data_IF_256190864457
#
_entry.id   IF_256190864457
#
_cell.length_a   1.000
_cell.length_b   1.000
_cell.length_c   1.000
_cell.angle_alpha   90.00
_cell.angle_beta   90.00
_cell.angle_gamma   90.00
#
_symmetry.space_group_name_H-M   'P 1'
#
loop_
_entity.id
_entity.type
_entity.pdbx_description
1 polymer ?
#
# COMPACT_ATOMS: atom_id res chain seq x y z
N UNK A 1 71.26 4.26 -13.95
CA UNK A 1 71.07 5.71 -14.49
C UNK A 1 70.40 5.76 -15.64
N UNK A 2 69.43 6.63 -15.79
CA UNK A 2 68.73 7.61 -14.75
C UNK A 2 67.10 8.45 -15.21
N UNK A 3 66.54 8.66 -14.77
CA UNK A 3 65.30 8.89 -14.30
C UNK A 3 64.34 10.01 -15.32
N UNK A 4 63.37 10.00 -15.54
CA UNK A 4 62.52 11.12 -16.01
C UNK A 4 61.17 11.09 -16.73
N UNK A 5 59.73 10.87 -15.60
CA UNK A 5 59.11 11.80 -14.87
C UNK A 5 58.15 12.52 -15.89
N UNK A 6 57.14 12.76 -15.80
CA UNK A 6 56.19 12.42 -16.87
C UNK A 6 54.33 12.57 -16.12
N UNK A 7 54.27 13.71 -15.02
CA UNK A 7 53.23 13.47 -14.30
C UNK A 7 51.95 13.82 -15.34
N UNK A 8 50.84 13.41 -15.15
CA UNK A 8 49.61 13.18 -16.15
C UNK A 8 48.15 13.36 -14.96
N UNK A 9 48.24 14.98 -15.18
CA UNK A 9 46.91 15.30 -14.07
C UNK A 9 45.78 14.57 -14.07
N UNK A 10 45.48 13.75 -13.19
CA UNK A 10 43.86 13.30 -13.57
C UNK A 10 42.92 14.43 -13.50
N UNK A 11 41.50 14.31 -14.20
CA UNK A 11 40.71 15.18 -14.52
C UNK A 11 39.95 15.41 -12.59
N UNK A 12 39.54 16.03 -12.19
CA UNK A 12 39.10 16.20 -11.01
C UNK A 12 37.32 15.68 -11.36
N UNK A 13 37.11 14.71 -10.72
CA UNK A 13 35.69 13.68 -10.68
C UNK A 13 34.53 14.80 -10.28
N UNK A 14 33.41 15.84 -10.51
CA UNK A 14 32.82 17.03 -10.67
C UNK A 14 32.09 16.27 -9.19
N UNK A 15 32.27 16.47 -8.09
CA UNK A 15 31.88 15.84 -6.83
C UNK A 15 30.17 16.74 -6.45
N UNK A 16 30.23 17.72 -7.25
CA UNK A 16 28.24 18.38 -7.13
C UNK A 16 27.20 17.61 -7.74
N UNK A 17 27.47 16.66 -8.20
CA UNK A 17 26.56 16.30 -9.29
C UNK A 17 26.05 14.95 -8.78
N UNK A 18 26.53 14.52 -7.64
CA UNK A 18 26.15 13.48 -6.75
C UNK A 18 25.34 14.01 -5.17
N UNK A 19 25.56 15.37 -4.89
CA UNK A 19 24.66 15.74 -3.99
C UNK A 19 23.39 16.38 -4.45
N UNK A 20 23.40 16.86 -5.82
CA UNK A 20 21.96 16.91 -6.48
C UNK A 20 20.72 15.75 -6.40
N UNK A 21 21.93 14.81 -6.97
CA UNK A 21 21.09 13.32 -7.31
C UNK A 21 20.89 12.38 -5.89
N UNK A 22 21.19 12.78 -4.69
CA UNK A 22 20.92 12.49 -3.30
C UNK A 22 19.76 13.04 -2.70
N UNK A 23 19.87 14.69 -3.03
CA UNK A 23 18.58 15.01 -2.26
C UNK A 23 17.40 15.02 -2.97
N UNK A 24 17.18 15.07 -4.54
CA UNK A 24 16.15 14.96 -5.27
C UNK A 24 15.41 13.14 -5.31
N UNK A 25 16.39 12.11 -4.54
CA UNK A 25 15.94 11.00 -4.50
C UNK A 25 15.29 10.25 -3.10
N UNK A 26 15.65 10.78 -1.93
CA UNK A 26 15.09 11.22 -0.73
C UNK A 26 13.47 12.02 -1.18
N UNK A 27 13.10 12.62 -1.72
CA UNK A 27 12.22 13.70 -2.32
C UNK A 27 11.10 12.86 -2.68
N UNK A 28 11.71 11.86 -3.33
CA UNK A 28 10.70 10.52 -3.97
C UNK A 28 9.59 9.80 -3.37
N UNK A 29 10.54 8.95 -2.24
CA UNK A 29 9.81 8.46 -1.89
C UNK A 29 9.42 8.94 -0.67
N UNK A 30 10.08 10.06 0.01
CA UNK A 30 9.08 11.36 1.34
C UNK A 30 8.31 11.80 0.57
N UNK A 31 8.04 12.13 -0.76
CA UNK A 31 6.76 12.31 -1.42
C UNK A 31 5.94 11.04 -1.97
N UNK A 32 6.36 9.83 -1.89
CA UNK A 32 5.23 8.82 -2.51
C UNK A 32 4.87 8.58 -0.83
N UNK A 33 5.42 8.64 0.31
CA UNK A 33 5.26 8.35 1.65
C UNK A 33 4.00 9.23 2.63
N UNK A 34 4.39 10.88 1.99
CA UNK A 34 4.24 11.95 2.62
C UNK A 34 2.80 12.00 2.07
N UNK A 35 2.02 12.09 3.25
CA UNK A 35 0.58 12.61 3.02
C UNK A 35 0.60 14.77 2.48
N UNK A 36 1.48 15.09 2.10
CA UNK A 36 1.54 16.44 1.98
C UNK A 36 1.76 16.91 0.30
N UNK A 37 0.52 17.36 0.31
CA UNK A 37 -0.18 17.81 -1.62
C UNK A 37 1.08 18.32 -1.95
N UNK A 38 1.32 18.06 -3.48
CA UNK A 38 1.71 18.91 -4.26
C UNK A 38 1.19 20.12 -4.45
N UNK A 39 1.69 21.33 -3.45
CA UNK A 39 1.64 22.55 -3.22
C UNK A 39 0.54 23.27 -4.57
N UNK A 40 -0.54 23.51 -5.02
CA UNK A 40 -1.14 24.18 -5.82
C UNK A 40 -1.12 25.37 -4.86
N UNK A 41 -0.14 26.87 -4.47
CA UNK A 41 0.07 27.99 -4.37
C UNK A 41 -1.43 29.11 -4.89
N UNK A 42 -2.16 28.95 -4.21
CA UNK A 42 -3.00 30.24 -3.45
C UNK A 42 -3.43 31.25 -4.43
N UNK A 43 -3.68 31.13 -5.70
CA UNK A 43 -4.10 32.62 -6.23
C UNK A 43 -5.89 32.60 -6.96
N UNK A 44 -6.62 32.48 -6.03
CA UNK A 44 -7.50 33.08 -6.74
C UNK A 44 -8.96 33.36 -5.86
N UNK A 45 -8.58 34.64 -4.64
CA UNK A 45 -9.30 34.94 -4.28
C UNK A 45 -10.31 36.13 -5.46
N UNK A 46 -11.09 36.11 -6.21
CA UNK A 46 -11.97 37.66 -5.90
C UNK A 46 -12.82 37.20 -7.14
N UNK A 47 -14.37 35.93 -6.50
CA UNK A 47 -15.63 36.76 -7.43
C UNK A 47 -16.20 36.24 -6.32
N UNK A 48 -17.06 37.40 -5.36
CA UNK A 48 -18.16 37.06 -4.99
C UNK A 48 -19.89 37.12 -5.44
N UNK A 49 -20.60 36.81 -5.32
CA UNK A 49 -22.13 36.76 -6.19
C UNK A 49 -22.60 35.97 -7.10
N UNK A 50 -22.96 35.33 -6.74
CA UNK A 50 -24.81 34.58 -6.09
C UNK A 50 -25.08 33.73 -6.42
N UNK A 51 -25.79 32.46 -5.75
CA UNK A 51 -26.88 31.73 -6.34
C UNK A 51 -27.13 31.11 -4.88
N UNK A 52 -28.34 31.13 -4.46
CA UNK A 52 -28.86 30.97 -2.93
C UNK A 52 -29.79 29.55 -3.78
N UNK A 53 -29.57 28.28 -2.58
CA UNK A 53 -30.77 27.56 -1.99
C UNK A 53 -31.15 26.09 -3.17
N UNK A 54 -30.43 24.82 -2.53
CA UNK A 54 -31.69 23.64 -2.79
C UNK A 54 -30.73 22.92 -1.02
N UNK A 55 -31.65 23.08 -0.87
CA UNK A 55 -31.43 21.83 1.11
C UNK A 55 -31.88 20.46 0.65
N UNK A 56 -31.28 20.02 1.72
CA UNK A 56 -31.77 18.48 2.15
C UNK A 56 -31.12 17.22 1.54
N UNK A 57 -30.72 16.75 2.33
CA UNK A 57 -30.53 15.60 2.91
C UNK A 57 -28.85 14.55 3.62
N UNK A 58 -28.82 14.67 5.40
CA UNK A 58 -27.85 14.37 5.72
C UNK A 58 -28.46 13.00 5.65
N UNK A 59 -27.27 11.75 5.80
CA UNK A 59 -28.02 10.61 5.83
C UNK A 59 -26.46 10.57 7.37
N UNK A 60 -26.54 11.54 8.27
CA UNK A 60 -25.53 11.06 9.23
C UNK A 60 -26.26 10.78 10.48
N UNK A 61 -27.19 9.81 10.82
CA UNK A 61 -27.88 9.81 12.17
C UNK A 61 -28.05 8.19 12.54
N UNK A 62 -27.01 7.50 11.98
CA UNK A 62 -26.74 6.03 12.18
C UNK A 62 -25.35 5.99 13.38
N UNK A 63 -24.93 5.41 14.33
CA UNK A 63 -24.28 5.18 14.89
C UNK A 63 -23.61 6.26 16.24
N UNK A 64 -25.03 6.35 17.48
CA UNK A 64 -24.34 6.86 18.17
C UNK A 64 -25.65 6.30 19.73
N UNK A 65 -25.18 5.51 20.16
CA UNK A 65 -26.01 5.13 21.67
C UNK A 65 -25.71 4.60 22.34
N UNK A 66 -24.41 4.96 23.32
CA UNK A 66 -23.71 5.21 24.41
C UNK A 66 -24.50 4.00 25.12
N UNK A 67 -24.79 3.30 25.78
CA UNK A 67 -25.57 2.75 27.02
C UNK A 67 -24.63 3.17 28.01
N UNK A 68 -25.67 4.76 28.56
CA UNK A 68 -25.68 5.30 30.12
C UNK A 68 -25.92 3.94 31.08
N UNK A 69 -25.03 3.54 32.03
CA UNK A 69 -25.09 3.20 33.43
C UNK A 69 -26.07 3.91 34.05
N UNK A 70 -27.01 3.29 35.01
CA UNK A 70 -28.36 3.95 35.63
C UNK A 70 -28.37 2.51 36.51
N UNK A 71 -27.90 2.58 38.53
CA UNK A 71 -28.11 1.83 38.82
C UNK A 71 -29.60 2.28 39.68
N UNK A 72 -30.84 2.20 39.97
CA UNK A 72 -31.16 2.28 41.19
C UNK A 72 -32.13 1.24 41.51
N UNK A 73 -32.09 0.98 42.66
CA UNK A 73 -33.12 -0.37 43.54
C UNK A 73 -34.65 -0.01 44.27
N UNK A 74 -35.33 -0.33 43.99
CA UNK A 74 -36.76 -0.92 44.89
C UNK A 74 -37.64 -1.38 44.19
N UNK A 75 -38.25 -2.31 44.65
CA UNK A 75 -39.63 -2.91 44.74
C UNK A 75 -40.25 -4.33 43.96
N UNK A 76 -40.49 -5.19 44.02
CA UNK A 76 -41.16 -6.12 43.11
C UNK A 76 -42.44 -5.79 42.87
N UNK A 77 -43.00 -5.28 42.28
CA UNK A 77 -44.22 -5.30 41.55
C UNK A 77 -44.68 -6.47 40.83
N UNK A 78 -46.00 -7.05 40.76
CA UNK A 78 -46.04 -8.35 39.95
C UNK A 78 -45.74 -7.51 38.43
N UNK A 79 -45.67 -8.13 37.49
CA UNK A 79 -45.51 -7.61 35.82
C UNK A 79 -46.82 -8.56 35.60
N UNK A 80 -48.01 -8.88 35.54
CA UNK A 80 -48.63 -9.33 34.35
C UNK A 80 -48.40 -9.63 32.86
N UNK A 81 -47.89 -10.58 32.34
CA UNK A 81 -47.09 -10.63 31.38
C UNK A 81 -48.68 -10.74 30.49
N UNK A 82 -49.44 -9.71 30.06
CA UNK A 82 -50.35 -9.90 28.90
C UNK A 82 -49.65 -10.03 27.86
N UNK A 83 -49.69 -11.40 27.34
CA UNK A 83 -48.75 -11.94 26.05
C UNK A 83 -49.75 -11.73 25.54
N UNK A 84 -48.73 -11.05 24.28
CA UNK A 84 -49.34 -10.37 22.86
C UNK A 84 -49.40 -11.05 22.26
N UNK A 85 -51.14 -11.41 21.71
CA UNK A 85 -51.09 -12.73 20.00
C UNK A 85 -49.98 -12.72 19.33
N UNK A 86 -49.72 -14.40 19.90
CA UNK A 86 -48.42 -14.77 18.74
C UNK A 86 -48.82 -14.35 17.09
N UNK A 87 -48.49 -13.80 16.45
CA UNK A 87 -48.79 -13.73 15.11
C UNK A 87 -48.95 -15.52 14.42
N UNK A 88 -49.87 -15.12 13.49
CA UNK A 88 -50.50 -16.27 12.78
C UNK A 88 -49.45 -16.84 11.89
N UNK A 89 -49.03 -17.76 11.99
CA UNK A 89 -48.24 -18.11 11.35
C UNK A 89 -48.71 -19.10 9.47
N UNK A 90 -48.44 -19.28 8.58
CA UNK A 90 -49.18 -19.69 7.03
C UNK A 90 -47.92 -20.61 7.04
N UNK A 91 -48.71 -21.54 6.28
CA UNK A 91 -48.24 -22.63 5.92
C UNK A 91 -48.08 -22.37 4.27
N UNK A 92 -46.60 -22.43 4.00
CA UNK A 92 -45.78 -22.34 2.86
C UNK A 92 -45.98 -23.73 1.97
N UNK A 93 -46.27 -23.45 0.66
CA UNK A 93 -46.66 -24.15 -0.36
C UNK A 93 -45.21 -25.84 -0.43
N UNK A 94 -43.95 -25.11 0.44
CA UNK A 94 -42.46 -25.62 0.08
C UNK A 94 -42.49 -26.87 2.05
N UNK A 95 -43.70 -26.42 2.45
CA UNK A 95 -44.43 -27.16 4.22
C UNK A 95 -43.34 -25.61 5.44
N UNK A 96 -42.82 -25.10 4.92
CA UNK A 96 -42.17 -24.05 5.62
C UNK A 96 -43.32 -23.43 6.43
N UNK A 97 -43.49 -23.05 7.69
CA UNK A 97 -44.46 -21.91 8.51
C UNK A 97 -44.20 -20.73 8.63
N UNK A 98 -44.36 -19.36 8.27
CA UNK A 98 -43.79 -18.14 8.57
C UNK A 98 -44.88 -16.94 8.92
N UNK A 99 -44.43 -16.26 9.29
CA UNK A 99 -45.73 -15.07 9.55
C UNK A 99 -45.61 -14.01 8.73
N UNK A 100 -46.79 -13.21 8.47
CA UNK A 100 -47.16 -12.37 7.76
C UNK A 100 -45.84 -11.68 6.95
N UNK A 101 -45.38 -10.75 8.31
CA UNK A 101 -44.32 -9.90 8.57
C UNK A 101 -42.78 -11.13 7.94
N UNK A 102 -42.49 -11.98 7.82
CA UNK A 102 -41.43 -12.20 7.65
C UNK A 102 -41.32 -12.85 5.85
N UNK A 103 -42.80 -12.64 5.71
CA UNK A 103 -42.99 -13.28 3.97
C UNK A 103 -42.68 -12.03 3.69
N UNK A 104 -43.22 -10.66 3.95
CA UNK A 104 -42.77 -9.54 3.52
C UNK A 104 -41.18 -9.26 3.46
N UNK A 105 -40.44 -9.14 4.30
CA UNK A 105 -39.44 -9.18 4.69
C UNK A 105 -38.40 -9.53 3.55
N UNK A 106 -39.07 -11.17 3.38
CA UNK A 106 -37.79 -12.01 2.37
C UNK A 106 -38.35 -11.07 0.76
N UNK A 107 -39.65 -10.98 0.60
CA UNK A 107 -39.69 -10.25 -0.59
C UNK A 107 -39.24 -9.35 -1.10
N UNK A 108 -39.03 -8.06 0.22
CA UNK A 108 -38.80 -6.96 0.38
C UNK A 108 -37.08 -7.02 -0.24
N UNK A 109 -36.48 -8.34 0.96
CA UNK A 109 -34.99 -8.69 0.25
C UNK A 109 -34.88 -9.82 -0.77
N UNK A 110 -35.39 -9.51 -1.21
CA UNK A 110 -35.46 -10.62 -3.17
C UNK A 110 -35.72 -9.33 -3.61
N UNK A 111 -36.33 -7.93 -3.84
CA UNK A 111 -36.31 -6.90 -4.54
C UNK A 111 -34.81 -6.24 -4.30
N UNK A 112 -34.99 -6.00 -3.00
CA UNK A 112 -33.16 -5.71 -2.86
C UNK A 112 -32.40 -6.33 -3.59
N UNK A 113 -31.99 -7.37 -3.59
CA UNK A 113 -31.25 -8.31 -4.08
C UNK A 113 -31.10 -8.09 -5.70
N UNK A 114 -32.42 -8.28 -5.92
CA UNK A 114 -32.44 -8.17 -7.49
C UNK A 114 -32.11 -6.65 -7.84
N UNK A 115 -32.10 -5.57 -7.47
CA UNK A 115 -31.38 -4.55 -7.60
C UNK A 115 -30.42 -4.36 -7.20
N UNK A 116 -30.27 -4.61 -6.31
CA UNK A 116 -28.50 -4.63 -6.28
C UNK A 116 -27.73 -5.44 -7.35
N UNK A 117 -28.09 -6.23 -7.68
CA UNK A 117 -27.73 -7.29 -9.32
C UNK A 117 -27.76 -6.17 -10.08
N UNK A 118 -28.96 -5.88 -10.54
CA UNK A 118 -28.99 -4.93 -11.61
C UNK A 118 -27.94 -3.86 -12.02
N UNK A 119 -28.46 -3.43 -10.92
CA UNK A 119 -27.34 -2.14 -10.40
C UNK A 119 -25.94 -2.40 -10.26
N UNK A 120 -25.29 -3.34 -10.35
CA UNK A 120 -24.20 -4.07 -10.28
C UNK A 120 -23.71 -4.47 -11.83
N UNK A 121 -24.63 -5.12 -12.08
CA UNK A 121 -24.91 -5.19 -13.75
C UNK A 121 -24.53 -3.77 -14.72
N UNK A 122 -25.94 -3.19 -14.16
CA UNK A 122 -25.41 -1.79 -15.29
C UNK A 122 -23.91 -1.24 -14.82
N UNK A 123 -23.74 -1.14 -13.79
CA UNK A 123 -22.20 -0.37 -13.50
C UNK A 123 -21.10 -1.35 -14.25
N UNK A 124 -21.18 -2.65 -14.41
CA UNK A 124 -19.87 -3.55 -14.59
C UNK A 124 -19.83 -3.03 -16.28
N UNK A 125 -21.28 -3.22 -16.66
CA UNK A 125 -21.52 -2.99 -18.24
C UNK A 125 -20.98 -1.59 -18.80
N UNK A 126 -21.01 -0.73 -18.15
CA UNK A 126 -20.60 0.99 -17.85
C UNK A 126 -19.42 1.22 -18.36
N UNK A 127 -19.26 0.73 -17.32
CA UNK A 127 -17.10 0.28 -16.97
C UNK A 127 -16.73 -0.58 -18.09
N UNK A 128 -17.21 -1.66 -18.65
CA UNK A 128 -16.75 -2.01 -19.88
C UNK A 128 -16.67 -1.49 -21.01
N UNK A 129 -18.08 -0.53 -21.16
CA UNK A 129 -18.09 0.40 -22.26
C UNK A 129 -17.49 1.67 -22.00
N UNK A 130 -16.59 1.63 -21.06
CA UNK A 130 -16.16 3.26 -20.82
C UNK A 130 -14.70 2.60 -21.49
N UNK A 131 -14.43 1.49 -20.58
CA UNK A 131 -13.26 0.56 -20.93
C UNK A 131 -13.02 0.78 -22.99
N UNK A 132 -13.41 -0.07 -22.90
CA UNK A 132 -13.88 -0.17 -24.87
C UNK A 132 -13.62 1.65 -25.55
N UNK A 133 -14.60 2.42 -24.85
CA UNK A 133 -13.95 4.09 -25.84
C UNK A 133 -12.92 4.46 -25.29
N UNK A 134 -12.18 4.13 -24.04
CA UNK A 134 -11.17 4.69 -23.90
C UNK A 134 -9.66 3.76 -24.61
N UNK A 135 -9.81 2.61 -24.99
CA UNK A 135 -8.93 2.03 -25.70
C UNK A 135 -9.48 2.64 -27.71
N UNK A 136 -10.88 2.56 -28.11
CA UNK A 136 -10.89 3.44 -28.92
C UNK A 136 -10.22 5.06 -28.98
N UNK A 137 -10.24 5.28 -28.21
CA UNK A 137 -9.74 7.00 -28.12
C UNK A 137 -8.33 6.96 -28.51
N UNK A 138 -7.78 6.17 -27.85
CA UNK A 138 -5.99 5.71 -27.87
C UNK A 138 -6.03 5.11 -29.01
N UNK A 139 -6.28 4.31 -29.38
CA UNK A 139 -6.19 3.66 -31.03
C UNK A 139 -6.25 4.91 -32.16
N UNK A 140 -7.37 5.97 -31.68
CA UNK A 140 -7.83 7.12 -32.66
C UNK A 140 -6.29 8.22 -32.53
N UNK A 141 -6.25 8.51 -31.08
CA UNK A 141 -4.81 9.40 -30.79
C UNK A 141 -3.64 8.86 -31.70
N UNK A 142 -3.25 7.27 -31.48
CA UNK A 142 -2.00 7.29 -32.11
C UNK A 142 -2.12 7.47 -33.82
N UNK A 143 -3.12 6.81 -34.49
CA UNK A 143 -3.38 7.01 -35.75
C UNK A 143 -3.59 8.12 -36.00
N UNK A 144 -3.64 9.41 -35.36
CA UNK A 144 -3.56 10.83 -35.79
C UNK A 144 -2.18 11.53 -35.81
N UNK A 145 -1.48 10.72 -34.49
CA UNK A 145 -0.30 10.91 -34.80
C UNK A 145 0.70 10.33 -35.67
N UNK A 146 0.54 8.92 -36.08
CA UNK A 146 1.39 8.72 -37.12
C UNK A 146 1.15 9.20 -38.55
N UNK A 147 -0.45 9.87 -38.84
CA UNK A 147 -0.90 10.56 -39.68
C UNK A 147 -0.20 11.60 -40.06
N UNK A 148 0.12 12.53 -38.65
CA UNK A 148 0.98 13.79 -38.94
C UNK A 148 2.07 13.93 -39.01
N UNK A 149 2.61 12.80 -38.63
CA UNK A 149 4.38 12.32 -39.15
C UNK A 149 4.12 12.22 -40.44
N UNK A 150 3.55 11.49 -41.36
CA UNK A 150 3.23 11.25 -42.74
C UNK A 150 3.30 12.38 -43.36
N UNK A 151 2.17 13.30 -42.75
CA UNK A 151 1.92 14.69 -43.20
C UNK A 151 2.99 14.96 -43.77
N UNK A 152 3.83 15.65 -42.22
CA UNK A 152 5.05 16.29 -42.21
C UNK A 152 6.09 15.76 -43.43
N UNK A 153 6.14 14.25 -42.98
CA UNK A 153 7.03 14.36 -44.09
C UNK A 153 6.69 13.90 -45.34
N UNK A 154 5.66 14.27 -46.17
CA UNK A 154 5.06 14.28 -47.40
C UNK A 154 5.34 16.01 -48.00
N UNK A 155 4.97 16.84 -47.02
CA UNK A 155 5.04 18.46 -46.82
C UNK A 155 6.41 18.83 -47.10
N UNK A 156 6.99 18.26 -45.84
CA UNK A 156 8.60 18.83 -46.46
C UNK A 156 9.51 18.33 -47.61
N UNK A 157 8.76 17.34 -48.06
CA UNK A 157 9.97 16.72 -49.57
C UNK A 157 8.81 17.70 -50.76
N UNK A 158 7.91 17.94 -50.30
CA UNK A 158 7.21 18.96 -51.34
C UNK A 158 7.74 20.48 -51.11
N UNK A 159 8.39 20.93 -50.48
CA UNK A 159 8.37 22.40 -49.99
C UNK A 159 9.58 22.98 -50.43
N UNK A 160 9.15 24.12 -52.01
CA UNK A 160 10.18 24.32 -52.87
C UNK A 160 11.42 25.11 -52.04
N UNK A 161 12.41 25.01 -52.65
CA UNK A 161 13.38 25.85 -52.02
C UNK A 161 13.04 27.36 -52.05
N UNK A 162 13.69 28.28 -51.03
CA UNK A 162 13.68 29.97 -50.99
C UNK A 162 14.31 30.30 -52.60
N UNK A 163 13.38 31.36 -52.95
CA UNK A 163 13.91 31.86 -54.14
C UNK A 163 15.29 32.87 -54.02
N UNK A 164 16.06 32.94 -55.09
CA UNK A 164 17.40 33.63 -55.17
C UNK A 164 17.47 35.05 -54.84
N UNK A 165 18.10 35.46 -53.32
CA UNK A 165 17.96 37.32 -53.70
C UNK A 165 18.43 37.80 -54.83
N UNK A 166 19.45 37.63 -56.05
CA UNK A 166 19.68 37.24 -57.04
C UNK A 166 18.13 37.90 -57.96
N UNK A 167 17.60 36.93 -57.72
CA UNK A 167 16.38 36.98 -58.50
C UNK A 167 15.82 38.13 -58.35
N UNK A 168 15.90 38.52 -56.88
CA UNK A 168 14.77 39.77 -56.61
C UNK A 168 14.94 41.33 -57.61
N UNK A 169 16.73 41.20 -57.75
CA UNK A 169 17.57 42.09 -58.30
C UNK A 169 16.93 42.31 -59.60
N UNK A 170 17.24 41.17 -60.14
CA UNK A 170 16.72 40.88 -61.83
C UNK A 170 15.17 40.60 -62.37
N UNK A 171 14.35 40.11 -61.85
CA UNK A 171 12.91 39.85 -61.87
C UNK A 171 12.29 40.20 -60.19
N UNK A 172 11.89 41.39 -59.79
CA UNK A 172 11.30 41.44 -59.11
C UNK A 172 9.55 40.75 -59.12
N UNK A 173 9.16 40.78 -59.95
CA UNK A 173 7.84 40.08 -59.76
C UNK A 173 7.90 38.72 -59.74
N UNK A 174 8.54 37.80 -60.83
CA UNK A 174 9.41 36.69 -60.26
C UNK A 174 9.01 36.28 -58.77
N UNK A 175 10.34 36.27 -58.23
CA UNK A 175 10.88 36.70 -57.02
C UNK A 175 9.02 37.07 -56.08
N UNK A 176 8.76 37.78 -56.00
CA UNK A 176 7.39 38.10 -55.62
C UNK A 176 6.40 36.64 -55.21
N UNK A 177 6.00 36.12 -56.38
CA UNK A 177 5.31 35.00 -56.79
C UNK A 177 5.71 33.49 -56.28
N UNK A 178 7.34 33.39 -56.45
CA UNK A 178 7.95 32.34 -56.03
C UNK A 178 8.07 32.58 -54.35
N UNK A 179 8.26 33.66 -54.03
CA UNK A 179 8.35 33.85 -52.29
C UNK A 179 6.68 33.39 -51.86
N UNK A 180 6.15 33.84 -52.77
CA UNK A 180 4.34 33.72 -51.83
C UNK A 180 4.15 32.40 -52.05
N UNK A 181 4.44 31.45 -53.02
CA UNK A 181 4.50 30.24 -53.15
C UNK A 181 5.04 29.87 -52.09
N UNK A 182 6.15 30.12 -51.81
CA UNK A 182 7.16 29.26 -50.78
C UNK A 182 6.91 30.17 -49.35
N UNK A 183 6.23 30.77 -49.16
CA UNK A 183 5.93 31.24 -47.61
C UNK A 183 4.19 30.63 -47.43
N UNK A 184 3.36 30.11 -48.73
CA UNK A 184 2.39 29.31 -48.42
C UNK A 184 2.50 28.10 -47.77
N UNK A 185 3.60 27.24 -48.86
CA UNK A 185 3.90 26.27 -48.40
C UNK A 185 4.80 25.92 -46.68
N UNK A 186 5.62 27.07 -46.12
CA UNK A 186 6.18 27.07 -45.32
C UNK A 186 4.81 27.57 -44.15
N UNK A 187 3.98 27.67 -44.41
CA UNK A 187 2.59 27.97 -43.59
C UNK A 187 2.16 26.48 -43.42
N UNK A 188 1.94 25.84 -44.54
CA UNK A 188 1.50 24.44 -43.58
C UNK A 188 2.41 23.73 -43.52
N UNK A 189 4.00 23.77 -43.05
CA UNK A 189 4.35 22.83 -42.66
C UNK A 189 4.63 23.62 -41.13
N UNK A 190 3.95 24.71 -40.65
CA UNK A 190 4.14 25.38 -39.18
C UNK A 190 3.17 24.95 -38.76
N UNK A 191 1.70 24.96 -39.45
CA UNK A 191 0.46 24.48 -39.11
C UNK A 191 0.42 22.88 -38.67
N UNK A 192 1.09 21.63 -39.28
CA UNK A 192 0.95 20.45 -38.81
C UNK A 192 2.22 20.49 -37.76
N UNK A 193 3.40 21.19 -37.78
CA UNK A 193 4.25 20.74 -36.77
C UNK A 193 3.77 21.45 -35.52
N UNK A 194 2.50 22.61 -35.54
CA UNK A 194 2.18 23.22 -34.04
C UNK A 194 1.29 22.10 -34.00
N UNK A 195 0.16 21.71 -34.87
CA UNK A 195 -0.50 20.51 -34.49
C UNK A 195 0.27 18.99 -33.83
N UNK A 196 1.61 18.84 -34.26
CA UNK A 196 2.50 17.90 -34.13
C UNK A 196 2.46 18.30 -31.89
N UNK A 197 3.07 19.19 -31.81
CA UNK A 197 3.61 19.86 -30.84
C UNK A 197 2.64 19.60 -29.48
N UNK A 198 1.36 19.68 -29.94
CA UNK A 198 0.26 20.40 -29.47
C UNK A 198 -0.40 18.58 -28.77
N UNK A 199 -0.26 17.62 -29.63
CA UNK A 199 -0.17 16.97 -29.64
C UNK A 199 0.86 15.57 -28.77
N UNK A 200 2.23 16.12 -28.71
CA UNK A 200 2.83 15.60 -28.05
C UNK A 200 3.02 16.31 -26.51
N UNK A 201 2.21 17.28 -26.15
CA UNK A 201 1.94 17.87 -24.86
C UNK A 201 1.02 17.45 -24.66
N UNK A 202 -0.18 17.57 -25.30
CA UNK A 202 -1.46 16.51 -24.64
C UNK A 202 -0.92 15.17 -23.78
N UNK A 203 -0.16 14.32 -24.71
CA UNK A 203 0.14 13.06 -24.19
C UNK A 203 1.18 12.92 -23.42
N UNK A 204 2.19 14.17 -23.03
CA UNK A 204 2.84 13.99 -22.06
C UNK A 204 2.28 14.35 -20.66
N UNK A 205 0.89 15.17 -20.41
CA UNK A 205 0.11 15.85 -19.32
C UNK A 205 -0.16 14.61 -19.04
N UNK A 206 -1.35 13.77 -20.25
CA UNK A 206 -1.74 12.75 -20.11
C UNK A 206 -0.95 11.47 -19.12
N UNK A 207 0.33 11.49 -19.40
CA UNK A 207 1.48 10.46 -19.26
C UNK A 207 1.69 10.88 -17.80
N UNK A 208 1.80 12.43 -17.43
CA UNK A 208 1.89 12.32 -16.16
C UNK A 208 1.36 12.34 -15.23
N UNK A 209 -0.19 12.52 -15.33
CA UNK A 209 -1.52 12.48 -14.74
C UNK A 209 -1.99 10.66 -14.62
N UNK A 210 -1.42 9.97 -15.53
CA UNK A 210 -1.60 8.58 -15.18
C UNK A 210 -0.52 8.00 -14.53
N UNK A 211 0.50 8.67 -14.44
CA UNK A 211 1.77 8.21 -13.72
C UNK A 211 1.35 8.63 -12.31
N UNK A 212 0.98 9.96 -11.54
CA UNK A 212 0.29 10.63 -10.28
C UNK A 212 -0.72 9.45 -9.87
N UNK A 213 -1.54 9.28 -10.67
CA UNK A 213 -2.68 8.20 -10.39
C UNK A 213 -2.45 6.79 -9.71
N UNK A 214 -1.29 6.46 -10.87
CA UNK A 214 -0.97 4.78 -10.53
C UNK A 214 -0.05 4.95 -9.32
N UNK A 215 0.81 5.89 -8.92
CA UNK A 215 1.27 6.03 -7.40
C UNK A 215 0.15 6.87 -6.53
N UNK A 216 -0.33 7.81 -6.75
CA UNK A 216 -1.36 7.31 -5.25
C UNK A 216 -2.31 6.17 -4.93
N UNK A 217 -2.84 5.23 -6.33
CA UNK A 217 -3.36 4.00 -5.83
C UNK A 217 -2.35 3.06 -5.42
N UNK A 218 -0.90 2.55 -5.85
CA UNK A 218 -0.27 1.88 -5.17
C UNK A 218 0.07 2.77 -3.71
N UNK A 219 0.13 3.83 -3.31
CA UNK A 219 0.46 4.42 -1.95
C UNK A 219 -1.39 4.02 -1.37
N UNK A 220 -2.21 4.35 -1.42
CA UNK A 220 -3.60 3.86 -0.92
C UNK A 220 -3.69 2.07 -0.42
N UNK A 221 -3.16 1.32 -1.97
CA UNK A 221 -3.12 -0.19 -1.52
C UNK A 221 -1.76 -0.13 -0.36
N UNK A 222 -0.60 0.35 -0.35
CA UNK A 222 0.12 0.21 0.78
C UNK A 222 -0.52 0.80 2.41
N UNK A 223 -0.89 1.60 2.52
CA UNK A 223 -1.86 1.87 3.43
C UNK A 223 -3.18 1.35 4.04
N UNK A 224 -4.07 0.60 3.07
CA UNK A 224 -4.99 -0.31 3.50
C UNK A 224 -3.91 -1.79 3.96
N UNK A 225 -2.87 -2.02 3.77
CA UNK A 225 -1.78 -3.45 3.85
C UNK A 225 -1.38 -3.07 5.04
N UNK A 226 -0.34 -1.67 5.26
CA UNK A 226 0.07 -1.74 6.43
C UNK A 226 -0.45 0.14 6.92
N UNK A 227 -1.43 -0.47 7.69
CA UNK A 227 -2.55 0.89 8.50
C UNK A 227 -1.29 1.58 9.53
N UNK A 228 -0.14 1.31 10.12
CA UNK A 228 0.71 2.09 10.55
C UNK A 228 1.19 3.14 9.76
N UNK A 229 1.20 3.03 8.60
CA UNK A 229 2.08 3.85 7.65
C UNK A 229 0.87 4.95 7.62
N UNK A 230 -0.49 5.06 7.76
CA UNK A 230 -1.40 6.47 7.81
C UNK A 230 -0.55 7.64 9.05
N UNK A 231 0.24 7.38 10.33
CA UNK A 231 1.05 7.78 10.96
C UNK A 231 2.14 8.42 10.67
N UNK A 232 2.59 9.60 10.28
CA UNK A 232 3.54 10.51 9.87
C UNK A 232 5.08 9.68 10.49
N UNK A 233 4.72 9.59 12.19
CA UNK A 233 6.19 9.27 12.77
C UNK A 233 6.72 7.69 12.51
N UNK A 234 5.10 6.85 12.84
CA UNK A 234 5.40 5.10 12.58
C UNK A 234 5.98 5.22 10.23
N UNK A 235 5.55 6.34 9.77
CA UNK A 235 6.33 6.15 8.25
C UNK A 235 7.91 6.29 8.31
N UNK A 236 8.25 7.44 8.95
CA UNK A 236 9.17 8.00 9.20
C UNK A 236 10.24 6.78 9.51
N UNK A 237 9.71 6.19 11.11
CA UNK A 237 10.38 4.88 11.65
C UNK A 237 10.58 4.04 10.49
N UNK A 238 9.69 3.57 10.11
CA UNK A 238 9.53 2.29 8.77
C UNK A 238 10.50 2.97 7.99
N UNK A 239 10.33 3.67 7.50
CA UNK A 239 11.29 4.30 6.10
C UNK A 239 12.57 4.14 6.54
N UNK A 240 13.33 4.69 7.32
CA UNK A 240 14.50 4.45 7.45
C UNK A 240 14.84 2.93 8.10
N UNK A 241 14.11 2.18 8.93
CA UNK A 241 13.81 0.10 8.59
C UNK A 241 14.26 -0.11 7.13
N UNK A 242 13.45 0.49 6.56
CA UNK A 242 13.34 -0.42 5.08
C UNK A 242 14.78 0.02 4.27
N UNK A 243 14.98 1.38 4.60
CA UNK A 243 16.72 1.73 4.04
C UNK A 243 17.46 0.52 4.36
N UNK A 244 17.86 0.97 5.96
CA UNK A 244 18.87 -0.23 6.36
C UNK A 244 18.15 -2.05 5.87
N UNK A 245 17.36 -2.15 5.73
CA UNK A 245 17.00 -3.61 5.20
C UNK A 245 17.37 -3.68 3.69
N UNK A 246 17.48 -2.81 3.18
CA UNK A 246 17.66 -3.04 1.62
C UNK A 246 19.59 -2.94 1.51
N UNK A 247 20.09 -1.97 2.63
CA UNK A 247 21.24 -1.92 2.35
C UNK A 247 21.73 -3.09 3.20
N UNK A 248 21.89 -3.76 3.62
CA UNK A 248 21.99 -5.71 3.72
C UNK A 248 21.73 -6.09 3.17
N UNK A 249 20.92 -5.88 1.98
CA UNK A 249 20.95 -6.77 0.15
C UNK A 249 21.99 -6.23 -0.35
N UNK A 250 22.61 -5.12 -0.54
CA UNK A 250 23.85 -4.33 -1.36
C UNK A 250 22.82 -3.19 -2.17
N UNK A 251 21.66 -2.90 -2.37
CA UNK A 251 20.90 -1.82 -2.73
C UNK A 251 21.20 -0.76 -2.41
N UNK A 252 21.15 0.55 -3.22
CA UNK A 252 21.31 1.97 -2.39
C UNK A 252 20.00 2.45 -1.94
N UNK A 253 19.96 3.46 -1.17
CA UNK A 253 19.25 3.90 -1.01
C UNK A 253 17.93 4.72 -2.19
N UNK A 254 18.95 5.07 -3.10
CA UNK A 254 18.31 5.64 -4.70
C UNK A 254 17.62 3.95 -5.74
N UNK A 255 17.92 2.78 -5.43
CA UNK A 255 17.11 2.22 -5.65
C UNK A 255 15.85 1.77 -5.06
N UNK A 256 16.06 2.18 -3.90
CA UNK A 256 15.05 1.93 -3.06
C UNK A 256 13.63 2.88 -2.90
N UNK A 257 14.32 4.23 -3.63
CA UNK A 257 13.34 4.90 -3.78
C UNK A 257 12.65 5.05 -5.14
N UNK A 258 13.10 4.43 -5.72
CA UNK A 258 12.74 3.77 -7.04
C UNK A 258 11.16 2.83 -6.94
N UNK A 259 11.04 2.29 -6.08
CA UNK A 259 10.16 1.21 -5.75
C UNK A 259 8.67 1.65 -5.33
N UNK A 260 7.82 1.93 -6.24
CA UNK A 260 6.74 2.34 -6.42
C UNK A 260 5.96 1.42 -6.18
N UNK A 261 5.64 0.10 -6.64
CA UNK A 261 5.50 -1.14 -5.82
C UNK A 261 4.53 -1.47 -4.90
N UNK A 262 3.64 -1.16 -4.43
CA UNK A 262 3.41 -1.49 -2.88
C UNK A 262 3.69 -3.30 -2.26
N UNK A 263 3.47 -4.16 -3.33
CA UNK A 263 3.76 -5.54 -3.14
C UNK A 263 5.42 -5.92 -2.67
N UNK A 264 6.31 -4.69 -3.56
CA UNK A 264 7.32 -4.86 -3.14
C UNK A 264 7.51 -4.25 -1.33
N UNK A 265 7.25 -3.36 -1.32
CA UNK A 265 7.43 -2.80 0.04
C UNK A 265 6.88 -3.97 1.30
N UNK A 266 5.83 -4.60 0.63
CA UNK A 266 5.14 -5.41 1.63
C UNK A 266 6.19 -6.58 1.99
N UNK A 267 6.85 -7.16 0.19
CA UNK A 267 8.16 -8.09 0.88
C UNK A 267 9.20 -7.57 1.28
N UNK A 268 9.98 -6.40 1.30
CA UNK A 268 10.71 -5.77 1.97
C UNK A 268 10.64 -5.69 3.64
N UNK A 269 9.23 -5.54 4.03
CA UNK A 269 8.93 -4.54 5.23
C UNK A 269 8.85 -6.54 5.69
N UNK A 270 8.48 -7.70 5.24
CA UNK A 270 8.16 -8.85 5.46
C UNK A 270 9.51 -9.38 5.89
N UNK A 271 10.70 -9.28 5.02
CA UNK A 271 12.21 -9.81 4.82
C UNK A 271 12.84 -8.99 5.70
N UNK A 272 12.99 -8.10 6.56
CA UNK A 272 13.20 -7.13 7.38
C UNK A 272 12.68 -7.26 8.64
N UNK A 273 11.54 -8.18 8.77
CA UNK A 273 10.53 -8.26 10.19
C UNK A 273 11.15 -9.73 10.32
N UNK A 274 11.37 -10.55 9.31
CA UNK A 274 12.29 -11.84 9.33
C UNK A 274 14.07 -12.04 10.03
N UNK A 275 14.55 -10.58 9.10
CA UNK A 275 15.70 -10.47 9.66
C UNK A 275 15.87 -10.31 11.38
N UNK A 276 15.15 -9.65 11.87
CA UNK A 276 15.03 -9.19 12.85
C UNK A 276 14.67 -10.28 13.48
N UNK A 277 13.85 -11.10 13.55
CA UNK A 277 13.48 -12.24 14.44
C UNK A 277 14.90 -13.47 14.49
N UNK A 278 15.43 -13.75 13.71
CA UNK A 278 16.81 -14.37 13.01
C UNK A 278 17.22 -13.68 13.78
N UNK A 279 17.90 -12.87 13.90
CA UNK A 279 19.10 -11.59 14.92
C UNK A 279 18.58 -12.19 16.33
N UNK A 280 17.35 -11.75 16.40
CA UNK A 280 16.65 -11.61 18.30
C UNK A 280 16.77 -13.58 18.31
N UNK A 281 16.93 -13.98 17.68
CA UNK A 281 17.04 -15.93 17.42
C UNK A 281 18.39 -16.12 17.86
N UNK A 282 19.35 -15.71 17.10
CA UNK A 282 21.00 -16.22 16.74
C UNK A 282 21.22 -15.29 17.78
N UNK A 283 20.89 -13.80 19.00
CA UNK A 283 21.45 -13.24 19.87
C UNK A 283 21.11 -14.21 21.59
N UNK A 284 20.24 -15.42 21.43
CA UNK A 284 20.58 -16.46 22.10
C UNK A 284 18.99 -16.93 21.80
N UNK A 285 18.45 -18.35 21.93
CA UNK A 285 17.35 -19.18 22.21
C UNK A 285 17.07 -18.30 23.38
N UNK A 286 15.76 -17.39 24.02
CA UNK A 286 15.38 -17.53 25.20
C UNK A 286 14.77 -19.02 25.40
N UNK A 287 16.12 -19.34 26.37
CA UNK A 287 16.11 -20.82 27.03
C UNK A 287 14.39 -20.64 27.46
N UNK A 288 13.31 -21.23 27.61
CA UNK A 288 12.23 -21.55 28.02
C UNK A 288 12.08 -20.87 29.51
N UNK A 289 11.69 -19.84 29.74
CA UNK A 289 12.33 -19.58 31.35
C UNK A 289 11.91 -21.06 32.16
N UNK A 290 12.80 -21.52 32.81
CA UNK A 290 12.33 -22.75 33.12
C UNK A 290 11.33 -22.83 34.02
N UNK A 291 10.53 -23.50 33.11
CA UNK A 291 8.97 -23.34 33.36
C UNK A 291 9.03 -24.34 34.95
N UNK A 292 9.16 -23.55 35.81
CA UNK A 292 9.15 -24.05 37.37
C UNK A 292 7.94 -25.02 37.46
N UNK A 293 8.00 -25.85 37.72
CA UNK A 293 7.05 -27.56 37.46
C UNK A 293 6.48 -26.91 38.81
N UNK A 294 5.16 -26.70 38.89
CA UNK A 294 4.15 -26.47 40.52
C UNK A 294 4.96 -27.60 41.04
N UNK A 295 5.73 -27.15 42.34
CA UNK A 295 5.95 -27.89 43.51
C UNK A 295 4.74 -28.51 44.32
N UNK A 296 4.75 -29.45 44.59
CA UNK A 296 3.16 -30.43 44.73
C UNK A 296 3.62 -30.05 46.07
N UNK A 297 2.45 -29.95 46.75
CA UNK A 297 1.96 -29.77 47.93
C UNK A 297 2.66 -29.92 49.40
N UNK A 298 3.36 -28.99 50.39
CA UNK A 298 4.34 -29.69 51.25
C UNK A 298 3.77 -31.23 52.07
N UNK A 299 5.05 -31.58 51.93
CA UNK A 299 5.09 -32.90 53.12
C UNK A 299 5.18 -32.12 54.07
N UNK A 300 4.44 -32.51 55.32
CA UNK A 300 5.02 -32.41 56.31
C UNK A 300 6.24 -33.05 56.84
N UNK A 301 6.97 -32.17 57.82
CA UNK A 301 8.50 -32.34 58.29
C UNK A 301 7.59 -33.31 59.27
N UNK A 302 8.49 -34.65 60.12
CA UNK A 302 7.89 -35.31 60.68
C UNK A 302 7.99 -36.88 60.31
N UNK A 303 9.55 -37.49 60.43
CA UNK A 303 9.96 -38.80 60.73
C UNK A 303 11.26 -39.06 60.11
N UNK A 304 12.68 -39.09 61.20
CA UNK A 304 13.74 -38.69 60.74
C UNK A 304 14.31 -40.33 61.20
N UNK A 305 13.40 -41.04 60.47
CA UNK A 305 13.83 -42.51 60.09
C UNK A 305 13.76 -42.70 58.86
N UNK A 306 13.38 -42.54 57.84
CA UNK A 306 13.63 -42.85 56.22
C UNK A 306 14.51 -42.43 55.30
N UNK A 307 15.54 -41.93 56.43
CA UNK A 307 16.99 -41.23 55.12
C UNK A 307 17.77 -42.09 55.58
N UNK A 308 18.28 -42.55 56.71
CA UNK A 308 19.52 -43.58 57.57
C UNK A 308 19.50 -44.54 56.59
N UNK A 309 18.26 -45.84 56.55
CA UNK A 309 18.19 -46.78 55.41
C UNK A 309 18.56 -46.55 54.16
N UNK A 310 18.96 -45.81 53.67
CA UNK A 310 18.32 -45.02 52.07
C UNK A 310 20.50 -44.73 52.21
N UNK A 311 20.82 -44.40 53.26
CA UNK A 311 21.96 -43.98 53.18
C UNK A 311 23.10 -45.46 53.68
N UNK A 312 22.56 -45.75 54.17
CA UNK A 312 23.29 -47.30 54.47
C UNK A 312 23.40 -48.41 53.62
N UNK A 313 22.34 -48.64 52.52
CA UNK A 313 22.16 -49.19 51.26
C UNK A 313 22.85 -49.06 50.51
N UNK A 314 23.29 -47.46 50.04
CA UNK A 314 23.53 -46.57 49.13
C UNK A 314 25.68 -46.95 49.62
N UNK A 315 25.84 -46.76 50.98
CA UNK A 315 27.32 -47.23 51.77
C UNK A 315 27.66 -48.41 51.04
N UNK A 316 26.56 -49.43 51.54
CA UNK A 316 26.59 -51.04 51.38
C UNK A 316 27.13 -51.50 50.35
N UNK A 317 26.52 -50.90 48.93
CA UNK A 317 26.05 -50.79 47.46
C UNK A 317 27.13 -50.87 46.69
N UNK A 318 28.05 -49.30 47.39
CA UNK A 318 29.49 -48.51 46.91
C UNK A 318 30.76 -49.22 47.75
N UNK A 319 30.79 -49.75 48.90
CA UNK A 319 31.89 -50.22 49.64
C UNK A 319 32.02 -51.83 49.10
N UNK A 320 30.52 -52.45 48.85
CA UNK A 320 30.29 -53.87 49.31
C UNK A 320 31.04 -54.84 50.07
N UNK A 321 31.26 -54.22 51.19
CA UNK A 321 32.14 -54.33 52.25
C UNK A 321 30.93 -55.37 53.06
N UNK A 322 31.10 -56.26 53.89
CA UNK A 322 30.07 -57.13 54.69
C UNK A 322 29.51 -56.79 56.02
N UNK A 323 30.41 -55.71 56.53
CA UNK A 323 30.20 -54.80 57.09
C UNK A 323 29.16 -53.79 56.86
N UNK A 324 29.55 -53.28 56.20
CA UNK A 324 28.25 -51.94 55.69
C UNK A 324 27.17 -52.84 55.05
N UNK A 325 26.66 -53.63 54.53
CA UNK A 325 25.50 -54.62 54.58
C UNK A 325 24.76 -55.06 55.29
N UNK A 326 25.46 -55.51 56.49
CA UNK A 326 25.12 -55.78 58.28
C UNK A 326 24.33 -54.38 58.34
N UNK A 327 24.90 -53.86 58.83
CA UNK A 327 24.74 -52.58 59.09
C UNK A 327 23.30 -51.76 58.03
N UNK A 328 23.27 -52.00 57.03
CA UNK A 328 22.16 -52.08 56.22
C UNK A 328 21.02 -52.54 56.67
N UNK A 329 21.27 -53.99 56.30
CA UNK A 329 20.13 -54.98 57.22
C UNK A 329 19.50 -54.79 58.50
N UNK A 330 20.36 -54.27 59.67
CA UNK A 330 19.47 -54.04 60.91
C UNK A 330 19.40 -52.12 60.61
N UNK A 331 19.80 -51.51 59.69
CA UNK A 331 18.92 -50.27 59.86
C UNK A 331 17.24 -50.45 58.97
N UNK A 332 17.73 -51.07 58.52
CA UNK A 332 16.19 -52.22 57.59
C UNK A 332 15.04 -53.09 58.77
N UNK A 333 15.71 -53.90 59.54
CA UNK A 333 14.88 -54.55 60.80
C UNK A 333 14.53 -53.21 61.75
N UNK A 334 15.06 -52.34 62.08
CA UNK A 334 15.30 -51.49 62.95
C UNK A 334 13.84 -50.30 62.56
N UNK A 335 13.65 -50.35 61.55
CA UNK A 335 12.25 -49.66 60.86
C UNK A 335 11.19 -50.35 61.05
N UNK A 336 10.77 -51.47 61.07
CA UNK A 336 9.36 -52.04 60.99
C UNK A 336 9.27 -52.00 62.75
#
# INVERSE_FOLDING_TARGET
MTNADGAGTAPAVNTDARADFAQGVDDRLSAFLSTDEVGFREQAEDRRDDDQALAGHDPEDLFGRQASDTRDDADPEISDHAAEPEPARIRLADGTEATAEEIQEWRDAGLRTADYTRKTQEVAETRRALDSRAGEVSVHHTAVAEALERALAVVEAYVPTPPSTDLALHDPARYTQEMAIYQAAMGHVEEITRQRLQLTAQADQRAQADRANFVQGERDRLFAAIPELKDGAKRQAFNQEMIKAVEAYGFSQADYAQIIDHRLIRVLADAARYQKIKAASAGGALRPAAQRSPQPPGRRAGQAGGNEIGSALAQAKRSGSKADTARAIDAWLAAD
#
